data_IF_222785295657
#
_entry.id   IF_222785295657
#
_cell.length_a   1.000
_cell.length_b   1.000
_cell.length_c   1.000
_cell.angle_alpha   90.00
_cell.angle_beta   90.00
_cell.angle_gamma   90.00
#
_symmetry.space_group_name_H-M   'P 1'
#
loop_
_entity.id
_entity.type
_entity.pdbx_description
1 polymer ?
#
# COMPACT_ATOMS: atom_id res chain seq x y z
N UNK A 1 -10.97 -16.01 -20.64
CA UNK A 1 -10.78 -14.79 -20.81
C UNK A 1 -9.39 -14.57 -20.53
N UNK A 2 -8.59 -13.43 -21.35
CA UNK A 2 -7.19 -13.73 -21.52
C UNK A 2 -7.10 -12.68 -20.10
N UNK A 3 -5.96 -12.67 -19.67
CA UNK A 3 -5.20 -12.36 -18.25
C UNK A 3 -4.26 -10.89 -18.75
N UNK A 4 -4.65 -9.53 -18.38
CA UNK A 4 -3.76 -8.85 -19.04
C UNK A 4 -3.31 -7.53 -17.82
N UNK A 5 -2.32 -7.13 -18.37
CA UNK A 5 -1.25 -6.38 -16.97
C UNK A 5 -0.54 -5.15 -17.97
N UNK A 6 -0.76 -3.71 -17.50
CA UNK A 6 0.35 -2.55 -17.75
C UNK A 6 1.53 -3.31 -17.75
N UNK A 7 2.37 -3.14 -18.42
CA UNK A 7 3.93 -3.40 -18.08
C UNK A 7 4.75 -2.22 -18.45
N UNK A 8 4.74 -1.37 -16.97
CA UNK A 8 6.14 -0.09 -17.36
C UNK A 8 7.02 -0.33 -17.83
N UNK A 9 7.63 -1.60 -18.11
CA UNK A 9 8.85 -1.66 -18.78
C UNK A 9 8.85 -1.67 -20.24
N UNK A 10 7.81 -2.50 -21.11
CA UNK A 10 6.99 -1.72 -22.03
C UNK A 10 6.10 -1.03 -22.43
N UNK A 11 5.83 -0.29 -21.53
CA UNK A 11 4.33 0.93 -21.49
C UNK A 11 3.47 0.38 -22.22
N UNK A 12 2.87 -0.64 -22.24
CA UNK A 12 1.88 -1.28 -23.21
C UNK A 12 1.28 -2.20 -21.90
N UNK A 13 -0.02 -2.56 -22.47
CA UNK A 13 -0.98 -3.36 -21.26
C UNK A 13 -0.44 -4.51 -22.85
N UNK A 14 -0.48 -5.45 -21.74
CA UNK A 14 0.31 -6.79 -22.46
C UNK A 14 -0.77 -8.42 -21.46
N UNK A 15 -0.53 -9.17 -22.53
CA UNK A 15 -1.89 -10.74 -22.18
C UNK A 15 -0.24 -11.15 -21.46
N UNK A 16 -0.61 -11.68 -20.11
CA UNK A 16 0.24 -11.81 -18.89
C UNK A 16 0.21 -13.84 -19.13
N UNK A 17 1.90 -13.61 -19.49
CA UNK A 17 2.04 -15.01 -19.21
C UNK A 17 3.31 -15.27 -18.49
N UNK A 18 3.15 -16.40 -17.31
CA UNK A 18 4.03 -16.80 -16.63
C UNK A 18 4.87 -17.32 -17.15
N UNK A 19 6.30 -17.62 -16.37
CA UNK A 19 7.44 -17.91 -17.10
C UNK A 19 7.27 -19.49 -16.91
N UNK A 20 6.82 -20.31 -15.77
CA UNK A 20 6.75 -21.34 -15.02
C UNK A 20 5.12 -21.82 -15.76
N UNK A 21 4.57 -22.78 -16.15
CA UNK A 21 3.22 -22.59 -16.38
C UNK A 21 2.36 -23.02 -15.11
N UNK A 22 1.15 -22.29 -15.30
CA UNK A 22 0.17 -22.01 -14.00
C UNK A 22 0.66 -21.65 -12.70
N UNK A 23 2.37 -21.49 -12.62
CA UNK A 23 3.29 -20.88 -11.39
C UNK A 23 3.60 -19.26 -11.93
N UNK A 24 3.03 -18.44 -11.01
CA UNK A 24 3.87 -17.05 -10.61
C UNK A 24 4.16 -16.93 -9.90
N UNK A 25 5.65 -16.06 -10.29
CA UNK A 25 7.17 -15.66 -8.99
C UNK A 25 6.47 -14.23 -9.23
N UNK A 26 6.48 -13.67 -7.98
CA UNK A 26 6.13 -12.28 -7.60
C UNK A 26 6.94 -11.44 -6.51
N UNK A 27 8.09 -11.04 -6.79
CA UNK A 27 8.34 -9.30 -5.56
C UNK A 27 7.74 -8.44 -5.92
N UNK A 28 7.48 -8.21 -4.28
CA UNK A 28 6.86 -6.57 -4.11
C UNK A 28 8.03 -5.71 -2.81
N UNK A 29 8.30 -4.40 -3.65
CA UNK A 29 9.23 -3.94 -2.44
C UNK A 29 8.09 -3.48 -0.97
N UNK A 30 8.46 -3.59 -0.08
CA UNK A 30 7.99 -3.71 1.21
C UNK A 30 8.41 -2.41 1.98
N UNK A 31 7.97 -2.53 3.15
CA UNK A 31 8.26 -1.23 3.78
C UNK A 31 9.73 -1.05 4.58
N UNK A 32 10.12 0.23 4.43
CA UNK A 32 11.27 0.77 5.38
C UNK A 32 10.61 0.87 6.56
N UNK A 33 11.03 0.34 7.70
CA UNK A 33 10.71 -0.02 9.30
C UNK A 33 11.22 1.11 10.24
N UNK A 34 11.24 2.80 9.89
CA UNK A 34 12.05 3.22 10.32
C UNK A 34 10.57 4.44 11.37
N UNK A 35 9.64 4.20 10.92
CA UNK A 35 8.25 4.40 11.07
C UNK A 35 7.16 3.87 10.83
N UNK A 36 5.83 4.58 11.51
CA UNK A 36 4.44 3.71 10.68
C UNK A 36 4.18 4.19 9.02
N UNK A 37 3.95 3.68 9.04
CA UNK A 37 3.30 3.42 7.38
C UNK A 37 2.40 4.15 7.33
N UNK A 38 1.44 4.67 5.93
CA UNK A 38 0.82 5.92 6.18
C UNK A 38 0.03 5.30 4.95
N UNK A 39 -1.24 5.53 5.00
CA UNK A 39 -2.09 5.64 4.19
C UNK A 39 -1.85 5.21 2.82
N UNK A 40 -0.83 6.53 2.36
CA UNK A 40 -0.26 6.85 0.76
C UNK A 40 0.76 4.72 0.84
N UNK A 41 1.28 4.44 1.79
CA UNK A 41 2.23 2.98 1.65
C UNK A 41 0.98 1.93 1.78
N UNK A 42 0.02 2.11 2.31
CA UNK A 42 -1.11 1.16 2.08
C UNK A 42 -1.83 0.97 0.95
N UNK A 43 -1.85 2.44 0.35
CA UNK A 43 -2.78 2.06 -1.03
C UNK A 43 -1.34 1.44 -1.84
N UNK A 44 -0.45 1.09 -1.75
CA UNK A 44 0.10 0.34 -2.59
C UNK A 44 0.64 -0.93 -2.60
N UNK A 45 0.28 -1.56 -1.28
CA UNK A 45 -0.19 -2.67 -0.05
C UNK A 45 -1.44 -3.41 -0.79
N UNK A 46 -2.51 -2.65 -0.51
CA UNK A 46 -3.92 -2.96 -1.28
C UNK A 46 -3.75 -3.42 -2.51
N UNK A 47 -3.18 -2.81 -3.91
CA UNK A 47 -3.03 -3.21 -4.77
C UNK A 47 -2.01 -4.21 -5.09
N UNK A 48 -1.16 -4.74 -4.52
CA UNK A 48 -0.25 -5.55 -4.56
C UNK A 48 -0.98 -6.64 -4.21
N UNK A 49 -1.60 -6.53 -2.86
CA UNK A 49 -2.73 -7.96 -2.84
C UNK A 49 -4.04 -8.15 -3.45
N UNK A 50 -4.28 -6.87 -4.29
CA UNK A 50 -5.29 -7.10 -5.35
C UNK A 50 -4.46 -7.79 -6.65
N UNK A 51 -3.78 -7.54 -6.59
CA UNK A 51 -3.08 -8.16 -7.67
C UNK A 51 -3.09 -9.86 -7.49
N UNK A 52 -2.31 -10.11 -6.53
CA UNK A 52 -2.45 -11.52 -5.74
C UNK A 52 -3.34 -11.99 -6.09
N UNK A 53 -4.55 -11.60 -5.89
CA UNK A 53 -6.01 -12.45 -5.00
C UNK A 53 -6.86 -12.57 -7.13
N UNK A 54 -5.80 -11.43 -7.70
CA UNK A 54 -6.78 -11.76 -9.23
C UNK A 54 -5.79 -12.96 -9.63
N UNK A 55 -5.05 -13.41 -9.35
CA UNK A 55 -3.56 -14.18 -10.15
C UNK A 55 -4.58 -15.50 -9.48
N UNK A 56 -4.51 -15.54 -8.01
CA UNK A 56 -4.84 -17.17 -7.88
C UNK A 56 -6.35 -17.19 -8.15
N UNK A 57 -7.41 -15.79 -8.56
CA UNK A 57 -9.08 -16.32 -8.84
C UNK A 57 -8.70 -16.71 -9.91
N UNK A 58 -7.46 -16.32 -11.09
CA UNK A 58 -7.18 -17.02 -12.36
C UNK A 58 -6.78 -18.31 -12.53
N UNK A 59 -6.58 -19.03 -10.82
CA UNK A 59 -5.93 -19.94 -11.33
C UNK A 59 -4.33 -20.22 -11.11
N UNK A 60 -3.62 -19.15 -10.20
CA UNK A 60 -2.13 -19.43 -10.70
C UNK A 60 -1.94 -19.70 -9.16
N UNK A 61 -1.54 -20.81 -9.11
CA UNK A 61 -0.33 -20.98 -7.77
C UNK A 61 0.89 -19.54 -7.55
N UNK A 62 0.82 -19.33 -6.67
CA UNK A 62 1.47 -17.97 -6.61
C UNK A 62 2.95 -18.12 -5.77
N UNK A 63 3.79 -17.75 -6.01
CA UNK A 63 4.96 -17.50 -4.38
C UNK A 63 5.29 -16.09 -4.83
N UNK A 64 5.06 -15.43 -3.47
CA UNK A 64 5.20 -13.96 -3.44
C UNK A 64 6.28 -13.86 -2.19
N UNK A 65 7.46 -12.91 -2.34
CA UNK A 65 7.71 -12.39 -2.06
C UNK A 65 7.78 -10.96 -1.55
N UNK A 66 8.13 -10.61 -0.37
CA UNK A 66 7.94 -8.96 -0.06
C UNK A 66 9.07 -8.83 1.24
N UNK A 67 10.08 -8.12 1.02
CA UNK A 67 11.26 -7.24 1.87
C UNK A 67 10.75 -6.75 3.36
N UNK A 68 10.91 -6.28 4.38
CA UNK A 68 11.45 -5.66 5.74
C UNK A 68 12.45 -5.04 4.93
N UNK A 69 12.43 -3.70 4.93
CA UNK A 69 13.95 -2.80 5.01
C UNK A 69 14.35 -2.52 6.36
N UNK A 70 15.15 -3.37 7.33
CA UNK A 70 15.46 -3.00 8.68
C UNK A 70 16.43 -2.91 9.00
N UNK A 71 17.57 -2.74 7.64
CA UNK A 71 18.78 -2.08 7.78
C UNK A 71 18.39 -0.34 7.66
N UNK A 72 19.72 0.57 8.31
CA UNK A 72 19.63 1.71 7.65
C UNK A 72 19.84 2.31 6.54
N UNK A 73 19.37 3.12 6.17
CA UNK A 73 19.82 3.93 4.07
C UNK A 73 19.67 5.34 4.65
N UNK A 74 20.40 6.11 3.45
CA UNK A 74 20.45 7.40 3.58
C UNK A 74 19.39 8.13 3.51
N UNK A 75 18.75 9.37 3.73
CA UNK A 75 17.46 10.31 3.34
C UNK A 75 17.35 10.20 2.39
N UNK A 76 18.49 10.59 1.16
CA UNK A 76 18.12 10.87 0.24
C UNK A 76 18.55 9.95 -0.61
N UNK A 77 17.82 9.85 -2.35
CA UNK A 77 18.24 8.60 -3.26
C UNK A 77 19.50 7.95 -3.72
N UNK A 78 20.02 9.67 -3.78
CA UNK A 78 21.75 10.08 -4.10
C UNK A 78 22.95 9.44 -2.94
N UNK A 79 22.49 8.74 -1.96
CA UNK A 79 23.46 8.28 -1.03
C UNK A 79 23.43 9.42 -0.36
N UNK A 80 23.27 10.52 0.00
CA UNK A 80 23.85 11.24 1.36
C UNK A 80 22.32 11.45 2.01
N UNK A 81 23.15 12.34 3.03
CA UNK A 81 22.17 12.87 4.50
C UNK A 81 22.49 11.78 5.16
N UNK A 82 21.16 11.55 6.26
CA UNK A 82 21.76 11.13 7.78
C UNK A 82 20.64 9.68 7.66
N UNK A 83 21.31 8.43 7.89
CA UNK A 83 20.48 7.42 8.46
C UNK A 83 19.24 7.46 8.62
N UNK A 84 18.03 7.07 8.37
CA UNK A 84 17.10 7.16 8.86
C UNK A 84 16.85 6.40 9.48
N UNK A 85 17.18 5.21 9.92
CA UNK A 85 16.99 4.03 10.78
C UNK A 85 17.61 5.16 12.53
N UNK A 86 18.64 5.09 12.43
CA UNK A 86 19.62 5.89 13.28
C UNK A 86 18.80 7.00 14.13
N UNK A 87 18.50 7.63 12.94
CA UNK A 87 17.71 8.81 13.09
C UNK A 87 16.67 9.02 14.02
N UNK A 88 15.63 7.99 13.77
CA UNK A 88 14.49 7.39 14.39
C UNK A 88 15.02 6.98 16.15
N UNK A 89 16.39 5.91 15.64
CA UNK A 89 16.80 5.51 17.43
C UNK A 89 17.18 6.33 18.04
N UNK A 90 17.84 7.12 17.39
CA UNK A 90 18.27 8.90 18.92
C UNK A 90 16.90 9.66 18.93
N UNK A 91 16.17 10.08 17.96
CA UNK A 91 14.62 10.36 18.16
C UNK A 91 13.94 9.74 19.71
N UNK A 92 13.86 8.34 19.51
CA UNK A 92 13.28 7.60 19.93
C UNK A 92 13.33 6.91 21.30
N UNK A 93 15.53 7.36 21.31
CA UNK A 93 15.76 6.86 22.64
C UNK A 93 15.92 4.68 22.62
N UNK A 94 16.39 4.23 21.48
CA UNK A 94 15.75 3.07 21.53
C UNK A 94 16.77 2.60 20.57
N UNK A 95 17.46 1.37 20.44
CA UNK A 95 18.08 0.67 19.56
C UNK A 95 17.58 0.65 18.37
N UNK A 96 18.32 0.70 17.01
CA UNK A 96 17.66 0.17 15.88
C UNK A 96 16.91 -0.80 15.73
N UNK A 97 17.36 -1.96 16.26
CA UNK A 97 16.95 -3.24 16.01
C UNK A 97 15.36 -3.02 16.55
N UNK A 98 15.45 -2.42 17.80
CA UNK A 98 14.55 -2.82 18.46
C UNK A 98 12.97 -1.83 17.85
N UNK A 99 13.72 -0.53 17.35
CA UNK A 99 12.94 0.31 15.87
C UNK A 99 12.22 -0.46 15.03
N UNK A 100 13.03 -1.08 14.12
CA UNK A 100 12.72 -2.06 13.29
C UNK A 100 11.67 -3.15 13.46
N UNK A 101 11.49 -3.73 14.46
CA UNK A 101 11.07 -4.54 15.16
C UNK A 101 9.53 -4.11 15.82
N UNK A 102 9.76 -3.12 15.92
CA UNK A 102 8.69 -2.63 16.61
C UNK A 102 7.36 -1.99 15.14
N UNK A 103 8.27 -1.45 14.40
CA UNK A 103 7.00 -0.79 13.81
C UNK A 103 7.08 -1.94 12.43
N UNK A 104 7.75 -2.75 12.33
CA UNK A 104 7.69 -4.29 11.38
C UNK A 104 6.33 -4.73 12.36
N UNK A 105 5.91 -5.22 13.33
CA UNK A 105 5.09 -5.74 14.03
C UNK A 105 3.60 -5.09 13.99
N UNK A 106 4.12 -3.69 13.72
CA UNK A 106 2.72 -2.79 13.57
C UNK A 106 2.07 -2.93 12.15
N UNK A 107 3.25 -2.65 10.91
CA UNK A 107 2.93 -2.67 9.62
C UNK A 107 2.50 -3.96 9.50
N UNK A 108 2.71 -5.34 9.82
CA UNK A 108 1.91 -6.67 9.89
C UNK A 108 -0.05 -6.53 10.15
N UNK A 109 0.25 -5.71 11.50
CA UNK A 109 -1.26 -5.46 12.24
C UNK A 109 -2.15 -4.41 11.10
N UNK A 110 -1.38 -3.74 10.46
CA UNK A 110 -2.12 -3.29 10.37
C UNK A 110 -2.65 -3.57 8.38
N UNK A 111 -1.97 -4.65 8.25
CA UNK A 111 -1.94 -5.66 7.27
C UNK A 111 -3.03 -6.57 7.30
N UNK A 112 -3.10 -6.86 8.59
CA UNK A 112 -4.45 -7.68 8.93
C UNK A 112 -5.95 -6.99 9.00
N UNK A 113 -5.77 -5.98 9.74
CA UNK A 113 -7.22 -4.81 9.59
C UNK A 113 -7.61 -4.66 8.27
N UNK A 114 -6.83 -3.89 7.83
CA UNK A 114 -7.03 -4.29 5.67
C UNK A 114 -7.15 -5.56 4.97
N UNK A 115 -7.32 -6.53 5.75
CA UNK A 115 -7.30 -8.16 5.06
C UNK A 115 -7.00 -8.38 3.84
N UNK A 116 -4.99 -7.62 4.36
CA UNK A 116 -4.16 -8.30 3.29
C UNK A 116 -3.97 -9.63 3.39
N UNK A 117 -3.79 -10.61 2.31
CA UNK A 117 -3.19 -11.71 2.38
C UNK A 117 -1.89 -11.39 2.77
N UNK A 118 -0.89 -12.39 3.39
CA UNK A 118 0.37 -12.42 3.98
C UNK A 118 1.20 -12.70 2.36
N UNK A 119 2.06 -12.32 2.46
CA UNK A 119 3.01 -13.01 1.47
C UNK A 119 3.07 -14.53 1.63
N UNK A 120 4.09 -15.22 0.95
CA UNK A 120 4.13 -16.86 1.28
C UNK A 120 5.27 -16.33 2.31
N UNK A 121 6.87 -15.01 1.73
CA UNK A 121 7.69 -14.91 2.17
C UNK A 121 7.86 -13.67 2.73
N UNK A 122 7.94 -13.26 3.59
CA UNK A 122 8.31 -12.50 4.10
C UNK A 122 9.78 -12.04 4.73
N UNK A 123 11.18 -11.50 4.56
CA UNK A 123 11.83 -11.85 4.73
C UNK A 123 12.50 -10.45 5.12
N UNK A 124 13.60 -10.05 5.71
CA UNK A 124 14.61 -8.86 6.38
C UNK A 124 15.88 -8.85 5.70
N UNK A 125 16.13 -7.33 5.44
CA UNK A 125 17.30 -7.51 5.09
C UNK A 125 18.41 -7.79 5.94
N UNK A 126 18.50 -7.26 7.18
CA UNK A 126 19.64 -7.82 7.96
C UNK A 126 19.75 -9.67 7.93
N UNK A 127 18.79 -10.21 7.39
CA UNK A 127 18.75 -11.52 7.50
C UNK A 127 19.42 -12.27 6.23
N UNK A 128 19.92 -11.74 4.95
CA UNK A 128 20.38 -11.33 3.65
C UNK A 128 21.93 -10.44 3.63
N UNK A 129 22.09 -10.05 4.52
CA UNK A 129 23.31 -9.74 4.60
C UNK A 129 24.58 -10.39 4.15
N UNK A 130 25.15 -11.84 4.26
CA UNK A 130 26.00 -12.78 3.46
C UNK A 130 25.81 -12.80 2.13
N UNK A 131 24.58 -13.07 1.32
CA UNK A 131 23.92 -13.25 -0.18
C UNK A 131 24.02 -11.64 -0.56
N UNK A 132 23.89 -10.34 0.23
CA UNK A 132 24.10 -8.90 -0.42
C UNK A 132 25.80 -8.98 -0.58
N UNK A 133 26.50 -9.32 0.13
CA UNK A 133 28.06 -9.40 0.08
C UNK A 133 28.14 -10.37 -1.00
N UNK A 134 27.78 -11.59 -1.19
CA UNK A 134 28.24 -12.29 -2.29
C UNK A 134 27.50 -12.12 -4.05
N UNK A 135 26.37 -11.22 -3.80
CA UNK A 135 26.12 -9.97 -4.81
C UNK A 135 26.91 -9.08 -5.50
N UNK A 136 27.26 -8.28 -4.69
CA UNK A 136 28.29 -7.16 -4.89
C UNK A 136 29.61 -7.71 -5.45
N UNK A 137 30.23 -8.97 -4.56
CA UNK A 137 31.14 -9.57 -5.61
C UNK A 137 31.06 -10.11 -6.44
N UNK A 138 30.01 -10.60 -7.24
CA UNK A 138 29.61 -10.94 -8.50
C UNK A 138 29.71 -10.10 -9.69
N UNK A 139 28.66 -8.19 -9.31
CA UNK A 139 28.70 -7.51 -10.03
C UNK A 139 30.31 -6.93 -10.13
N UNK A 140 31.29 -7.29 -8.88
CA UNK A 140 32.32 -6.62 -9.30
C UNK A 140 33.46 -7.55 -10.24
N UNK A 141 33.42 -8.78 -9.75
CA UNK A 141 33.91 -9.66 -10.48
C UNK A 141 33.48 -9.51 -12.40
N UNK A 142 32.26 -8.87 -12.59
CA UNK A 142 31.86 -8.90 -13.69
C UNK A 142 32.27 -7.63 -14.35
N UNK A 143 32.83 -6.76 -13.65
CA UNK A 143 33.10 -5.26 -14.16
C UNK A 143 32.34 -4.12 -13.97
N UNK A 144 31.43 -4.52 -13.81
CA UNK A 144 30.50 -3.73 -13.54
C UNK A 144 30.47 -2.50 -11.59
N UNK A 145 31.22 -2.67 -10.99
CA UNK A 145 31.46 -1.60 -9.74
C UNK A 145 32.90 -1.59 -10.08
N UNK A 146 33.09 -0.51 -9.17
CA UNK A 146 34.68 -0.10 -8.93
C UNK A 146 34.36 0.10 -6.95
N UNK A 147 35.42 0.42 -6.51
CA UNK A 147 36.02 0.67 -5.24
C UNK A 147 36.02 2.51 -4.93
N UNK A 148 35.44 2.82 -4.00
CA UNK A 148 35.68 4.48 -3.55
C UNK A 148 36.21 4.56 -2.47
N UNK A 149 36.88 5.49 -1.80
CA UNK A 149 37.25 5.70 -0.45
C UNK A 149 35.70 5.40 0.66
N UNK A 150 34.69 6.03 0.22
CA UNK A 150 32.94 5.75 0.89
C UNK A 150 32.29 4.13 0.63
N UNK A 151 33.01 3.61 -0.75
CA UNK A 151 32.13 2.41 -0.56
C UNK A 151 32.62 1.67 -1.72
N UNK A 152 31.55 0.53 -2.15
CA UNK A 152 31.64 0.37 -4.05
C UNK A 152 30.62 0.75 -4.11
N UNK A 153 30.75 1.06 -5.60
CA UNK A 153 29.85 1.83 -5.94
C UNK A 153 29.78 0.82 -7.64
N UNK A 154 28.12 1.02 -8.10
CA UNK A 154 27.79 0.39 -9.74
C UNK A 154 28.00 1.45 -10.74
N UNK A 155 28.99 1.12 -11.60
CA UNK A 155 29.87 1.53 -12.95
C UNK A 155 28.38 1.64 -13.99
N UNK A 156 27.45 2.86 -13.79
CA UNK A 156 26.65 2.67 -15.02
C UNK A 156 26.83 3.06 -16.31
N UNK A 157 28.25 3.57 -16.54
CA UNK A 157 28.79 3.54 -18.07
C UNK A 157 29.25 2.22 -18.79
N UNK A 158 28.99 0.79 -17.65
CA UNK A 158 29.01 -0.36 -18.47
C UNK A 158 27.78 -1.18 -19.04
N UNK A 159 26.65 -0.25 -19.04
CA UNK A 159 25.49 -1.06 -19.35
C UNK A 159 25.01 -0.23 -20.37
N UNK A 160 24.77 -1.25 -21.90
CA UNK A 160 24.37 -0.82 -23.03
C UNK A 160 23.81 0.66 -23.38
N UNK A 161 22.79 0.44 -21.93
CA UNK A 161 21.19 1.46 -21.93
C UNK A 161 21.06 1.26 -20.32
N UNK A 162 20.79 2.78 -19.78
CA UNK A 162 20.58 3.12 -18.50
C UNK A 162 19.80 4.77 -18.81
N UNK A 163 19.43 5.26 -18.30
CA UNK A 163 17.71 4.38 -17.62
C UNK A 163 17.25 3.18 -18.41
N UNK A 164 16.23 2.03 -17.88
CA UNK A 164 15.50 1.12 -18.92
C UNK A 164 14.24 1.43 -18.92
N UNK A 165 13.81 1.78 -17.64
CA UNK A 165 11.99 1.70 -16.86
C UNK A 165 11.61 3.08 -16.90
N UNK A 166 12.33 3.88 -16.55
CA UNK A 166 11.87 5.31 -16.07
C UNK A 166 11.91 5.91 -17.62
N UNK A 167 12.89 5.72 -18.84
CA UNK A 167 13.14 6.47 -19.99
C UNK A 167 13.32 7.86 -19.75
N UNK A 168 13.57 8.40 -18.44
CA UNK A 168 14.35 9.61 -18.16
C UNK A 168 15.30 10.16 -19.17
N UNK A 169 15.87 11.20 -19.40
CA UNK A 169 16.61 11.92 -19.85
C UNK A 169 17.79 12.37 -18.40
N UNK A 170 19.31 11.75 -18.84
CA UNK A 170 19.78 11.72 -17.38
C UNK A 170 20.09 12.94 -16.98
N UNK A 171 20.53 14.02 -18.05
CA UNK A 171 20.82 15.47 -18.07
C UNK A 171 19.73 16.51 -16.96
N UNK A 172 17.93 15.72 -17.66
CA UNK A 172 16.86 16.10 -17.08
C UNK A 172 17.00 16.00 -15.29
N UNK A 173 17.82 14.70 -14.82
CA UNK A 173 17.73 14.43 -13.11
C UNK A 173 18.82 15.59 -12.75
N UNK A 174 19.97 16.35 -13.41
CA UNK A 174 20.61 17.05 -13.31
C UNK A 174 20.04 18.64 -12.84
N UNK A 175 19.22 18.73 -13.76
CA UNK A 175 19.02 20.20 -13.76
C UNK A 175 17.97 20.45 -12.54
N UNK A 176 17.22 19.66 -11.69
CA UNK A 176 16.57 19.54 -10.97
C UNK A 176 17.23 19.76 -9.64
N UNK A 177 18.56 18.60 -8.91
CA UNK A 177 18.92 18.50 -8.31
C UNK A 177 20.33 19.54 -8.18
N UNK A 178 20.15 20.08 -6.47
CA UNK A 178 21.67 20.46 -6.12
C UNK A 178 22.20 19.84 -5.63
N UNK A 179 22.78 18.39 -6.53
CA UNK A 179 23.64 17.27 -5.75
C UNK A 179 24.89 18.04 -5.88
N UNK A 180 25.88 18.30 -4.45
CA UNK A 180 27.27 17.90 -4.58
C UNK A 180 27.90 16.85 -5.23
N UNK A 181 28.55 16.45 -6.60
CA UNK A 181 28.98 15.70 -7.11
C UNK A 181 30.32 15.20 -6.37
N UNK A 182 29.92 13.66 -5.90
CA UNK A 182 30.96 13.15 -5.16
C UNK A 182 32.46 12.84 -6.33
N UNK A 183 33.26 13.47 -6.32
CA UNK A 183 34.78 13.65 -6.92
C UNK A 183 35.14 12.39 -7.51
N UNK A 184 34.90 11.22 -6.50
CA UNK A 184 35.68 9.95 -6.36
C UNK A 184 34.03 8.99 -7.64
N UNK A 185 32.92 9.40 -7.63
CA UNK A 185 32.50 9.05 -8.75
C UNK A 185 32.76 8.93 -10.20
N UNK A 186 32.91 7.79 -10.70
CA UNK A 186 33.40 8.16 -12.12
C UNK A 186 32.31 8.97 -12.99
N UNK A 187 30.79 8.52 -12.77
CA UNK A 187 29.87 8.90 -13.29
C UNK A 187 28.97 9.50 -12.07
N UNK A 188 27.95 11.10 -12.42
CA UNK A 188 27.14 11.41 -11.22
C UNK A 188 26.03 10.66 -10.88
N UNK A 189 25.63 9.53 -11.75
CA UNK A 189 24.77 8.66 -11.46
C UNK A 189 25.15 7.24 -10.80
N UNK A 190 26.72 6.90 -10.90
CA UNK A 190 26.55 6.04 -10.43
C UNK A 190 26.29 5.71 -8.87
N UNK A 191 25.58 4.55 -8.67
CA UNK A 191 25.17 4.83 -7.04
C UNK A 191 25.85 3.66 -6.07
N UNK A 192 25.64 3.50 -4.96
CA UNK A 192 26.31 2.93 -3.70
C UNK A 192 25.44 1.75 -4.17
N UNK A 193 26.07 0.17 -4.14
CA UNK A 193 26.09 -1.26 -3.66
C UNK A 193 26.33 -1.01 -2.31
N UNK A 194 27.72 -1.05 -1.69
CA UNK A 194 28.11 -1.33 -0.80
C UNK A 194 28.77 -0.16 0.41
N UNK A 195 28.42 0.37 1.84
CA UNK A 195 28.95 1.95 2.04
C UNK A 195 29.51 1.18 2.94
N UNK A 196 30.84 1.93 3.32
CA UNK A 196 31.53 2.23 4.57
C UNK A 196 30.84 2.81 5.64
N UNK A 197 30.78 1.99 6.65
CA UNK A 197 30.22 2.48 7.83
C UNK A 197 31.05 3.86 8.63
N UNK A 198 30.62 4.92 9.13
CA UNK A 198 30.77 5.44 9.94
C UNK A 198 31.34 4.98 11.27
N UNK A 199 32.40 5.55 11.85
CA UNK A 199 33.06 5.05 13.30
C UNK A 199 31.30 4.75 14.26
N UNK A 200 30.65 5.45 14.41
CA UNK A 200 29.70 5.58 15.16
C UNK A 200 28.18 4.84 14.87
N UNK A 201 28.21 3.99 13.24
CA UNK A 201 27.43 3.73 13.03
C UNK A 201 27.09 2.02 13.63
N UNK A 202 25.45 2.01 14.01
CA UNK A 202 25.04 1.00 14.30
C UNK A 202 25.37 -0.36 13.80
N UNK A 203 24.51 -0.21 12.97
CA UNK A 203 23.46 -1.26 11.86
C UNK A 203 24.93 -1.61 10.64
N UNK A 204 25.86 -2.03 11.16
CA UNK A 204 27.36 -2.29 10.35
C UNK A 204 28.01 -3.82 10.52
N UNK A 205 27.92 -4.28 9.27
CA UNK A 205 28.55 -5.71 9.32
C UNK A 205 29.94 -5.67 8.94
N UNK A 206 30.72 -7.04 9.04
CA UNK A 206 32.04 -7.26 8.49
C UNK A 206 31.89 -7.71 7.05
N UNK A 207 32.62 -7.11 6.00
CA UNK A 207 32.80 -7.67 4.85
C UNK A 207 33.94 -7.48 4.16
N UNK A 208 34.20 -7.84 2.76
CA UNK A 208 35.70 -7.74 2.24
C UNK A 208 36.38 -6.43 2.27
N UNK A 209 35.11 -5.48 2.55
CA UNK A 209 35.49 -3.83 2.10
C UNK A 209 36.06 -2.99 3.75
N UNK A 210 35.53 -3.93 4.52
CA UNK A 210 35.69 -3.37 6.49
C UNK A 210 34.29 -3.49 6.25
N UNK A 211 34.46 -2.58 8.13
CA UNK A 211 33.02 -2.74 8.22
C UNK A 211 31.86 -1.22 7.69
N UNK A 212 30.89 -2.19 7.05
CA UNK A 212 29.85 -1.17 6.28
C UNK A 212 28.78 -1.82 6.53
N UNK A 213 27.36 -1.22 5.27
CA UNK A 213 26.24 -1.72 5.11
C UNK A 213 25.87 -1.61 4.06
N UNK A 214 24.84 -1.91 3.46
CA UNK A 214 24.27 -2.09 2.20
C UNK A 214 23.63 -0.83 1.77
N UNK A 215 23.73 -0.76 0.42
CA UNK A 215 23.17 0.15 -0.73
C UNK A 215 21.59 0.12 -0.56
N UNK A 216 20.94 0.54 -0.57
CA UNK A 216 18.93 0.50 -0.49
C UNK A 216 18.19 -0.76 -1.78
N UNK A 217 19.12 -0.49 -2.21
CA UNK A 217 19.12 -1.08 -3.66
C UNK A 217 19.06 -2.48 -3.70
N UNK A 218 20.29 -3.34 -3.35
CA UNK A 218 20.98 -4.09 -3.16
C UNK A 218 19.84 -5.35 -2.60
N UNK A 219 19.41 -4.85 -1.38
CA UNK A 219 18.19 -5.18 -0.60
C UNK A 219 17.23 -6.08 -1.52
N UNK A 220 16.60 -5.16 -2.71
CA UNK A 220 15.06 -6.00 -3.04
C UNK A 220 16.18 -6.64 -4.02
N UNK A 221 16.79 -6.11 -5.15
CA UNK A 221 17.65 -7.09 -6.08
C UNK A 221 18.54 -8.81 -5.49
N UNK A 222 18.71 -9.04 -4.21
CA UNK A 222 19.43 -10.01 -3.89
C UNK A 222 18.35 -10.98 -3.09
N UNK A 223 17.46 -10.28 -2.25
CA UNK A 223 16.40 -11.06 -2.13
C UNK A 223 15.58 -11.48 -2.96
N UNK A 224 14.86 -10.65 -4.20
CA UNK A 224 13.96 -10.96 -5.67
C UNK A 224 14.85 -12.27 -5.88
N UNK A 225 16.07 -12.35 -6.00
CA UNK A 225 17.14 -13.68 -6.96
C UNK A 225 17.23 -14.58 -5.43
N UNK A 226 17.41 -14.82 -4.29
CA UNK A 226 18.06 -14.97 -3.23
C UNK A 226 16.27 -16.57 -3.45
N UNK A 227 14.79 -15.82 -3.33
CA UNK A 227 13.89 -16.61 -3.50
C UNK A 227 13.00 -17.02 -4.72
N UNK A 228 13.57 -16.29 -5.59
CA UNK A 228 12.54 -16.46 -6.80
C UNK A 228 13.37 -16.68 -8.34
N UNK A 229 14.65 -16.51 -7.80
CA UNK A 229 15.42 -16.66 -9.15
C UNK A 229 16.35 -15.77 -9.74
N UNK A 230 16.79 -15.93 -10.99
CA UNK A 230 17.33 -15.04 -11.68
C UNK A 230 16.65 -14.14 -12.42
N UNK A 231 15.33 -14.87 -12.65
CA UNK A 231 14.56 -13.93 -13.28
C UNK A 231 13.04 -14.83 -13.39
N UNK A 232 11.79 -13.94 -12.88
CA UNK A 232 11.05 -14.51 -12.12
C UNK A 232 9.43 -12.64 -12.73
N UNK A 233 8.39 -13.75 -12.53
CA UNK A 233 7.13 -13.17 -13.57
C UNK A 233 7.06 -11.76 -13.62
N UNK A 234 6.92 -10.83 -11.99
CA UNK A 234 5.61 -9.89 -11.48
C UNK A 234 6.77 -9.09 -10.25
N UNK A 235 7.38 -7.87 -10.25
CA UNK A 235 7.50 -7.17 -9.84
C UNK A 235 7.04 -5.55 -9.69
N UNK A 236 6.48 -5.39 -8.40
CA UNK A 236 5.73 -4.61 -8.22
C UNK A 236 5.90 -3.40 -7.23
N UNK A 237 5.96 -2.01 -7.14
CA UNK A 237 6.11 -1.15 -6.36
C UNK A 237 4.96 0.16 -6.55
N UNK A 238 5.71 1.43 -5.66
CA UNK A 238 5.06 2.55 -6.07
C UNK A 238 5.60 3.30 -7.51
N UNK A 239 4.94 4.04 -7.77
CA UNK A 239 5.36 5.06 -9.26
C UNK A 239 6.88 5.82 -8.61
N UNK A 240 6.88 6.55 -7.33
CA UNK A 240 8.00 6.34 -6.87
C UNK A 240 9.16 5.74 -6.94
N UNK A 241 9.29 4.64 -7.17
CA UNK A 241 10.41 3.53 -7.38
C UNK A 241 10.82 3.73 -8.56
N UNK A 242 10.12 3.48 -9.81
CA UNK A 242 10.63 3.68 -11.03
C UNK A 242 11.86 4.03 -11.67
N UNK A 243 12.16 5.93 -11.07
CA UNK A 243 13.41 6.47 -11.14
C UNK A 243 14.19 6.31 -10.85
N UNK A 244 14.13 5.68 -9.93
CA UNK A 244 15.85 5.54 -8.74
C UNK A 244 15.91 3.84 -8.44
N UNK A 245 15.01 3.28 -7.38
CA UNK A 245 14.75 2.35 -6.69
C UNK A 245 14.86 0.99 -7.97
N UNK A 246 13.95 0.78 -8.55
CA UNK A 246 13.86 -0.47 -9.59
C UNK A 246 14.61 -0.33 -10.98
N UNK A 247 15.24 1.05 -11.55
CA UNK A 247 15.91 0.91 -12.09
C UNK A 247 17.01 0.84 -11.80
N UNK A 248 18.01 0.66 -10.55
CA UNK A 248 19.02 0.20 -9.94
C UNK A 248 19.05 -0.98 -9.51
N UNK A 249 18.18 -1.52 -9.04
CA UNK A 249 17.54 -2.99 -9.47
C UNK A 249 18.14 -3.87 -10.67
N UNK A 250 16.99 -3.49 -11.46
CA UNK A 250 17.12 -3.63 -12.76
C UNK A 250 19.09 -3.45 -13.34
N UNK A 251 19.83 -2.37 -12.87
CA UNK A 251 21.03 -1.88 -13.07
C UNK A 251 22.11 -3.21 -12.82
N UNK A 252 21.80 -3.53 -11.36
CA UNK A 252 22.34 -4.69 -10.28
C UNK A 252 22.01 -6.18 -10.93
N UNK A 253 21.20 -6.37 -11.69
CA UNK A 253 20.85 -7.77 -12.05
C UNK A 253 21.63 -7.93 -13.31
N UNK A 254 21.70 -6.78 -14.04
CA UNK A 254 22.60 -6.78 -15.48
C UNK A 254 23.66 -7.01 -15.42
N UNK A 255 24.50 -6.41 -13.93
CA UNK A 255 25.52 -6.65 -13.39
C UNK A 255 25.91 -7.25 -13.47
N UNK A 256 25.61 -8.43 -12.22
CA UNK A 256 25.25 -9.87 -11.89
C UNK A 256 25.05 -10.84 -12.81
N UNK A 257 24.12 -11.12 -13.74
CA UNK A 257 23.55 -11.99 -14.68
C UNK A 257 23.36 -12.06 -15.79
N UNK A 258 23.50 -10.43 -16.09
CA UNK A 258 23.14 -9.96 -17.53
C UNK A 258 21.55 -10.30 -18.01
N UNK A 259 20.81 -10.08 -17.00
CA UNK A 259 19.50 -10.49 -17.09
C UNK A 259 18.45 -9.11 -16.54
N UNK A 260 17.24 -9.06 -16.95
CA UNK A 260 16.61 -7.68 -16.83
C UNK A 260 15.46 -9.22 -15.50
N UNK A 261 15.43 -8.88 -14.07
CA UNK A 261 15.13 -10.03 -13.33
C UNK A 261 13.45 -10.29 -13.58
N UNK A 262 12.64 -8.93 -13.75
CA UNK A 262 10.88 -9.83 -13.98
C UNK A 262 10.50 -9.47 -15.01
N UNK A 263 9.72 -10.03 -15.60
CA UNK A 263 8.93 -9.86 -16.86
C UNK A 263 8.10 -8.96 -17.07
N UNK A 264 7.10 -8.38 -15.88
CA UNK A 264 6.42 -7.38 -15.88
C UNK A 264 6.40 -6.67 -14.33
N UNK A 265 6.59 -5.12 -14.87
CA UNK A 265 6.83 -4.19 -14.06
C UNK A 265 5.32 -3.77 -13.91
N UNK A 266 5.00 -3.39 -12.24
CA UNK A 266 3.50 -2.91 -12.16
C UNK A 266 4.07 -1.87 -11.06
N UNK A 267 3.35 -0.37 -11.22
CA UNK A 267 3.48 0.38 -10.24
C UNK A 267 2.17 0.64 -9.89
N UNK A 268 2.32 1.41 -8.79
CA UNK A 268 0.49 2.06 -7.88
C UNK A 268 1.09 3.71 -7.93
N UNK A 269 0.30 4.29 -8.59
CA UNK A 269 -0.08 5.84 -8.82
C UNK A 269 0.20 6.46 -7.18
N UNK A 270 0.44 7.53 -6.90
CA UNK A 270 0.29 7.83 -5.58
C UNK A 270 -1.21 8.10 -4.85
N UNK A 271 -1.18 8.09 -3.83
CA UNK A 271 -2.36 8.86 -2.82
C UNK A 271 -2.38 10.60 -2.67
N UNK A 272 -2.62 10.89 -3.25
CA UNK A 272 -2.96 12.65 -2.73
C UNK A 272 -3.64 12.68 -0.92
N UNK A 273 -3.80 14.15 -0.55
CA UNK A 273 -4.63 14.18 0.21
C UNK A 273 -4.99 15.56 0.44
N UNK A 274 -6.25 16.16 0.31
CA UNK A 274 -6.87 17.23 0.02
C UNK A 274 -6.04 17.57 -1.15
N UNK A 275 -5.91 17.12 -2.56
CA UNK A 275 -5.64 17.51 -3.42
C UNK A 275 -3.77 17.88 -3.32
N UNK A 276 -3.47 18.11 -2.80
CA UNK A 276 -1.54 18.06 -2.56
C UNK A 276 -0.95 16.93 -2.45
N UNK A 277 0.52 16.93 -2.17
CA UNK A 277 1.27 15.53 -1.66
C UNK A 277 1.17 15.08 -0.84
N UNK A 278 1.36 13.94 -0.10
CA UNK A 278 1.28 13.39 1.56
C UNK A 278 2.45 14.25 1.47
N UNK A 279 3.00 14.30 2.84
CA UNK A 279 4.29 14.29 3.43
C UNK A 279 4.23 14.73 4.92
N UNK A 280 5.09 14.02 5.67
CA UNK A 280 5.59 14.12 6.84
C UNK A 280 5.49 15.54 7.48
N UNK A 281 6.01 16.14 6.94
CA UNK A 281 6.56 17.74 6.90
C UNK A 281 5.44 18.47 6.51
N UNK A 282 4.30 18.40 6.21
CA UNK A 282 2.36 18.98 5.97
C UNK A 282 1.89 18.88 6.79
N UNK A 283 2.50 17.87 7.87
CA UNK A 283 1.19 17.05 8.81
C UNK A 283 0.07 16.21 8.61
N UNK A 284 0.00 16.25 6.76
CA UNK A 284 -0.96 15.12 5.91
C UNK A 284 -0.82 14.37 5.95
N UNK A 285 0.02 13.19 6.46
CA UNK A 285 0.30 11.74 6.52
C UNK A 285 -0.80 11.34 8.19
N UNK A 286 -1.48 10.14 7.42
CA UNK A 286 -2.72 9.23 8.32
C UNK A 286 -2.04 7.85 8.07
N UNK A 287 -2.12 7.57 9.94
CA UNK A 287 -2.27 5.83 9.26
C UNK A 287 -3.51 5.13 9.57
N UNK A 288 -3.45 3.68 9.63
CA UNK A 288 -4.67 2.89 9.45
C UNK A 288 -5.32 3.45 11.14
N UNK A 289 -4.29 3.15 12.21
CA UNK A 289 -5.23 3.51 13.24
C UNK A 289 -5.94 4.99 13.31
N UNK A 290 -4.90 5.84 12.78
CA UNK A 290 -5.85 7.58 12.84
C UNK A 290 -7.25 7.26 12.06
N UNK A 291 -7.61 6.53 11.02
CA UNK A 291 -8.30 6.50 10.43
C UNK A 291 -9.43 5.93 11.47
N UNK A 292 -8.88 4.40 11.60
CA UNK A 292 -10.01 4.27 13.21
C UNK A 292 -10.83 5.28 14.14
N UNK A 293 -9.66 5.80 14.58
CA UNK A 293 -10.44 6.92 15.51
C UNK A 293 -10.97 8.01 15.39
N UNK A 294 -11.31 8.45 13.78
CA UNK A 294 -11.96 9.21 12.79
C UNK A 294 -13.42 8.12 12.59
N UNK A 295 -13.71 6.83 12.79
CA UNK A 295 -14.75 6.20 12.77
C UNK A 295 -15.01 5.45 10.90
N UNK A 296 -13.53 5.59 10.43
CA UNK A 296 -13.21 4.80 9.29
C UNK A 296 -12.58 3.87 9.43
N UNK A 297 -13.57 2.46 8.98
CA UNK A 297 -12.79 1.62 9.23
C UNK A 297 -11.51 1.45 8.22
N UNK A 298 -10.54 0.08 8.59
CA UNK A 298 -9.55 -0.16 7.04
C UNK A 298 -9.76 -0.60 6.34
N UNK A 299 -11.08 -1.33 6.31
CA UNK A 299 -11.91 -2.27 4.86
C UNK A 299 -12.76 -0.98 4.34
N UNK A 300 -12.94 -0.33 4.96
CA UNK A 300 -13.96 0.87 4.13
C UNK A 300 -12.50 1.95 3.26
N UNK A 301 -11.69 2.15 3.95
CA UNK A 301 -10.51 2.80 3.21
C UNK A 301 -9.37 1.67 2.07
N UNK A 302 -9.87 0.48 2.38
CA UNK A 302 -9.45 -0.30 1.29
C UNK A 302 -10.73 -0.36 0.31
N UNK A 303 -12.42 -0.04 0.58
CA UNK A 303 -12.90 -0.10 -0.68
C UNK A 303 -13.04 1.81 -1.49
N UNK A 304 -12.35 2.27 -0.96
CA UNK A 304 -12.16 4.08 -1.13
C UNK A 304 -10.72 3.80 -2.34
N UNK A 305 -9.79 2.78 -1.98
CA UNK A 305 -8.68 2.67 -3.02
C UNK A 305 -9.03 2.26 -4.08
N UNK A 306 -10.24 1.03 -4.08
CA UNK A 306 -11.13 0.91 -5.52
C UNK A 306 -12.05 1.85 -6.20
N UNK A 307 -12.20 2.74 -5.78
CA UNK A 307 -12.53 3.83 -6.00
C UNK A 307 -11.90 4.18 -7.76
N UNK A 308 -10.80 4.18 -7.59
CA UNK A 308 -9.63 4.48 -8.83
C UNK A 308 -8.74 3.39 -9.15
N UNK A 309 -8.64 3.62 -10.72
CA UNK A 309 -7.93 2.29 -10.88
C UNK A 309 -6.06 2.71 -10.43
N UNK A 310 -5.71 1.79 -10.30
CA UNK A 310 -3.81 1.61 -9.63
C UNK A 310 -3.20 2.48 -9.87
N UNK A 311 -3.02 2.97 -11.47
CA UNK A 311 -2.29 3.29 -12.00
C UNK A 311 -2.92 5.25 -12.56
N UNK A 312 -4.18 5.75 -11.75
CA UNK A 312 -4.13 6.73 -11.35
C UNK A 312 -4.18 7.47 -10.02
N UNK A 313 -4.02 8.46 -10.51
CA UNK A 313 -3.86 9.83 -8.77
C UNK A 313 -5.13 9.39 -7.95
N UNK A 314 -5.09 9.17 -6.50
CA UNK A 314 -6.48 8.54 -5.68
C UNK A 314 -6.23 10.12 -4.79
N UNK A 315 -6.95 11.21 -4.86
CA UNK A 315 -7.22 11.86 -3.60
C UNK A 315 -7.82 11.85 -2.69
N UNK A 316 -7.05 11.29 -1.18
CA UNK A 316 -7.93 11.40 -0.18
C UNK A 316 -8.22 12.32 0.44
N UNK A 317 -9.70 12.02 0.82
CA UNK A 317 -10.56 13.39 1.75
C UNK A 317 -11.55 12.69 2.65
N UNK A 318 -11.28 13.06 4.06
CA UNK A 318 -12.02 12.84 4.96
C UNK A 318 -13.81 12.16 4.45
N UNK A 319 -14.47 13.52 4.12
CA UNK A 319 -16.00 12.80 3.17
C UNK A 319 -15.70 12.14 2.20
N UNK A 320 -14.65 11.60 1.23
CA UNK A 320 -14.61 10.59 0.21
C UNK A 320 -14.58 8.67 1.50
N UNK A 321 -14.06 8.68 2.19
CA UNK A 321 -13.37 8.02 3.34
C UNK A 321 -14.76 8.10 3.69
N UNK A 322 -15.41 8.71 4.22
CA UNK A 322 -16.50 8.55 5.18
C UNK A 322 -17.75 8.29 4.10
N UNK A 323 -18.06 8.78 2.78
CA UNK A 323 -18.50 8.19 1.98
C UNK A 323 -18.28 6.70 1.48
N UNK A 324 -17.01 6.21 1.65
CA UNK A 324 -16.39 4.82 1.20
C UNK A 324 -16.93 4.40 2.31
N UNK A 325 -17.10 4.52 3.92
CA UNK A 325 -17.54 3.58 4.95
C UNK A 325 -18.93 3.56 4.81
N UNK A 326 -20.34 4.51 4.43
CA UNK A 326 -21.17 4.28 4.08
C UNK A 326 -21.76 3.49 3.40
N UNK A 327 -20.59 3.47 1.98
CA UNK A 327 -20.76 2.28 0.98
C UNK A 327 -20.90 0.72 1.60
N UNK A 328 -19.55 1.05 2.06
CA UNK A 328 -19.27 -0.57 2.66
C UNK A 328 -20.05 -1.11 3.91
N UNK A 329 -21.32 -0.32 4.36
CA UNK A 329 -22.26 -0.50 5.61
C UNK A 329 -23.27 -1.28 4.46
N UNK A 330 -23.60 0.05 3.05
CA UNK A 330 -24.77 -0.58 2.33
C UNK A 330 -24.24 -1.67 1.55
N UNK A 331 -23.01 -2.42 1.24
CA UNK A 331 -22.66 -3.24 0.96
C UNK A 331 -23.08 -4.79 1.63
N UNK A 332 -22.71 -4.51 3.12
CA UNK A 332 -22.61 -5.35 3.87
C UNK A 332 -24.00 -5.88 4.09
N UNK A 333 -24.95 -5.16 4.38
CA UNK A 333 -26.37 -4.85 4.42
C UNK A 333 -27.07 -5.47 3.51
N UNK A 334 -26.76 -5.25 1.86
CA UNK A 334 -27.40 -5.82 0.87
C UNK A 334 -26.70 -7.49 0.64
N UNK A 335 -25.43 -7.41 1.07
CA UNK A 335 -24.90 -8.92 1.16
C UNK A 335 -25.80 -9.80 1.97
N UNK A 336 -26.27 -9.28 3.59
CA UNK A 336 -26.65 -9.87 4.52
C UNK A 336 -28.39 -9.74 4.03
N UNK A 337 -28.88 -9.39 3.09
CA UNK A 337 -30.44 -9.19 2.65
C UNK A 337 -30.21 -10.19 1.92
N UNK A 338 -29.68 -10.54 0.20
CA UNK A 338 -29.25 -12.11 -0.34
C UNK A 338 -28.88 -12.85 0.40
N UNK A 339 -28.09 -12.97 1.53
CA UNK A 339 -27.86 -14.31 2.21
C UNK A 339 -29.40 -14.84 2.66
N UNK A 340 -30.00 -14.14 3.24
CA UNK A 340 -31.28 -14.82 3.60
C UNK A 340 -32.54 -14.37 3.23
N UNK A 341 -32.28 -14.40 1.60
CA UNK A 341 -33.09 -13.96 0.02
C UNK A 341 -33.62 -15.34 -0.56
N UNK A 342 -34.60 -15.62 -1.05
CA UNK A 342 -35.59 -16.25 -0.99
C UNK A 342 -35.85 -16.65 -2.49
N UNK A 343 -36.19 -15.05 -3.16
CA UNK A 343 -35.99 -14.75 -5.01
C UNK A 343 -35.19 -15.75 -5.63
N UNK A 344 -35.66 -16.61 -6.89
CA UNK A 344 -35.05 -17.27 -7.46
C UNK A 344 -34.46 -16.10 -8.64
N UNK A 345 -33.60 -16.42 -9.00
CA UNK A 345 -32.85 -15.79 -9.90
C UNK A 345 -31.79 -17.21 -11.20
N UNK A 346 -32.10 -16.34 -12.59
CA UNK A 346 -31.76 -17.40 -13.48
C UNK A 346 -30.29 -17.41 -13.70
N UNK A 347 -29.93 -18.48 -13.70
CA UNK A 347 -28.66 -18.94 -13.61
C UNK A 347 -27.82 -18.25 -14.73
N UNK A 348 -28.10 -17.73 -15.86
CA UNK A 348 -27.72 -17.02 -17.01
C UNK A 348 -27.36 -15.37 -16.58
N UNK A 349 -28.08 -15.13 -15.82
CA UNK A 349 -27.70 -13.72 -14.97
C UNK A 349 -26.69 -13.81 -14.30
N UNK A 350 -26.62 -14.81 -13.22
CA UNK A 350 -25.44 -15.21 -12.43
C UNK A 350 -24.18 -14.94 -13.54
N UNK A 351 -24.42 -16.07 -14.40
CA UNK A 351 -22.87 -16.55 -15.18
C UNK A 351 -22.84 -14.97 -16.05
N UNK A 352 -23.63 -14.25 -16.34
CA UNK A 352 -23.65 -12.70 -16.96
C UNK A 352 -22.78 -11.57 -16.47
N UNK A 353 -23.22 -11.62 -15.12
CA UNK A 353 -22.24 -10.91 -13.85
C UNK A 353 -20.80 -11.52 -13.22
N UNK A 354 -20.67 -13.04 -13.55
CA UNK A 354 -19.58 -13.55 -13.26
C UNK A 354 -18.49 -12.38 -14.15
N UNK A 355 -19.13 -13.32 -15.91
CA UNK A 355 -18.08 -12.89 -16.81
C UNK A 355 -18.08 -11.19 -17.26
N UNK A 356 -18.72 -10.83 -16.35
CA UNK A 356 -18.41 -9.10 -16.53
C UNK A 356 -17.54 -8.91 -15.31
N UNK A 357 -17.35 -9.20 -14.40
CA UNK A 357 -16.34 -8.94 -13.08
C UNK A 357 -15.25 -9.58 -13.66
N UNK A 358 -14.94 -11.05 -14.38
CA UNK A 358 -13.48 -11.21 -14.49
C UNK A 358 -13.24 -10.55 -15.54
N UNK A 359 -14.02 -10.23 -16.62
CA UNK A 359 -13.12 -8.95 -17.50
C UNK A 359 -12.88 -8.26 -17.04
N UNK A 360 -13.64 -7.48 -16.33
CA UNK A 360 -12.96 -6.15 -15.64
C UNK A 360 -11.63 -6.83 -14.27
N UNK A 361 -11.76 -7.33 -13.87
CA UNK A 361 -10.46 -7.23 -13.22
C UNK A 361 -9.05 -8.20 -13.44
N UNK A 362 -9.52 -9.19 -15.16
CA UNK A 362 -8.50 -9.22 -16.35
C UNK A 362 -8.00 -8.51 -17.05
N UNK A 363 -8.58 -7.22 -16.96
CA UNK A 363 -8.45 -5.91 -17.80
C UNK A 363 -7.91 -4.93 -17.06
N UNK A 364 -6.24 -5.25 -16.80
CA UNK A 364 -5.06 -4.81 -15.79
C UNK A 364 -5.63 -4.37 -14.62
N UNK A 365 -6.24 -5.00 -14.01
CA UNK A 365 -6.98 -5.15 -12.82
C UNK A 365 -8.08 -3.49 -12.44
N UNK A 366 -9.07 -3.34 -13.32
CA UNK A 366 -10.01 -2.22 -13.35
C UNK A 366 -11.35 -2.53 -12.32
N UNK A 367 -10.76 -2.15 -11.36
CA UNK A 367 -11.62 -2.64 -9.98
C UNK A 367 -12.37 -1.82 -9.81
N UNK A 368 -12.60 -0.26 -10.56
CA UNK A 368 -13.86 0.59 -10.58
C UNK A 368 -15.12 0.08 -11.23
N UNK A 369 -14.43 -0.90 -12.68
CA UNK A 369 -15.46 -1.42 -13.20
C UNK A 369 -15.59 -2.91 -12.80
N UNK A 370 -15.17 -3.41 -12.21
CA UNK A 370 -15.14 -4.55 -11.10
C UNK A 370 -16.34 -4.03 -9.55
N UNK A 371 -16.45 -3.57 -9.25
CA UNK A 371 -16.86 -2.52 -8.36
C UNK A 371 -17.95 -2.14 -8.54
N UNK A 372 -18.32 -2.06 -10.33
CA UNK A 372 -19.91 -1.35 -10.59
C UNK A 372 -20.68 -2.58 -10.56
N UNK A 373 -20.27 -3.76 -11.30
CA UNK A 373 -20.83 -5.36 -11.19
C UNK A 373 -21.44 -5.54 -9.73
N UNK A 374 -20.14 -5.29 -8.94
CA UNK A 374 -20.71 -5.51 -7.91
C UNK A 374 -22.19 -4.73 -6.86
N UNK A 375 -21.89 -3.54 -7.64
CA UNK A 375 -22.91 -2.38 -7.30
C UNK A 375 -24.35 -2.37 -7.70
N UNK A 376 -24.30 -2.95 -8.94
CA UNK A 376 -25.33 -3.58 -9.82
C UNK A 376 -26.13 -4.66 -8.77
N UNK A 377 -25.69 -5.68 -8.10
CA UNK A 377 -26.07 -6.89 -7.71
C UNK A 377 -26.46 -6.28 -5.81
N UNK A 378 -25.78 -5.11 -5.97
CA UNK A 378 -26.08 -5.04 -4.53
C UNK A 378 -27.34 -3.88 -4.31
N UNK A 379 -28.19 -3.68 -5.64
CA UNK A 379 -28.83 -2.52 -5.68
C UNK A 379 -30.04 -3.16 -6.25
N UNK A 380 -29.78 -4.56 -6.49
CA UNK A 380 -31.39 -5.32 -7.19
C UNK A 380 -32.23 -5.57 -6.66
N UNK A 381 -33.40 -5.72 -6.95
CA UNK A 381 -34.48 -5.80 -6.16
C UNK A 381 -34.82 -7.13 -5.32
N UNK A 382 -34.48 -8.20 -6.37
CA UNK A 382 -34.44 -9.42 -5.91
C UNK A 382 -33.29 -9.52 -4.87
N UNK A 383 -33.58 -10.65 -4.28
CA UNK A 383 -33.03 -10.64 -3.11
C UNK A 383 -32.84 -12.52 -2.97
N UNK A 384 -31.77 -12.98 -3.33
CA UNK A 384 -31.52 -14.33 -3.41
C UNK A 384 -29.97 -14.54 -3.05
N UNK A 385 -30.14 -15.90 -2.53
CA UNK A 385 -28.57 -16.76 -1.80
C UNK A 385 -27.46 -16.98 -3.03
N UNK A 386 -28.67 -17.39 -4.48
CA UNK A 386 -26.92 -16.96 -5.53
C UNK A 386 -26.91 -15.80 -5.73
N UNK A 387 -27.39 -14.55 -5.38
CA UNK A 387 -26.44 -13.17 -5.43
C UNK A 387 -24.86 -13.02 -3.97
N UNK A 388 -25.87 -13.94 -2.94
CA UNK A 388 -24.61 -13.63 -1.86
C UNK A 388 -23.88 -14.68 -2.43
N UNK A 389 -23.67 -16.00 -2.24
CA UNK A 389 -22.99 -16.69 -3.42
C UNK A 389 -21.90 -16.13 -4.23
N UNK A 390 -22.34 -14.85 -4.77
CA UNK A 390 -21.77 -14.56 -6.21
C UNK A 390 -20.73 -13.56 -5.63
N UNK A 391 -21.69 -12.34 -4.92
CA UNK A 391 -20.74 -11.59 -4.04
C UNK A 391 -19.48 -12.36 -3.22
N UNK A 392 -19.67 -13.50 -2.29
CA UNK A 392 -18.54 -13.78 -1.28
C UNK A 392 -17.48 -14.18 -2.51
N UNK A 393 -17.68 -14.72 -3.40
CA UNK A 393 -16.98 -15.38 -4.79
C UNK A 393 -16.25 -14.28 -5.34
N UNK A 394 -16.64 -13.09 -5.65
CA UNK A 394 -16.25 -11.90 -5.62
C UNK A 394 -15.30 -11.00 -4.59
N UNK A 395 -15.57 -11.47 -3.44
CA UNK A 395 -14.86 -11.26 -2.06
C UNK A 395 -13.62 -11.77 -2.07
N UNK A 396 -12.85 -12.79 -2.74
CA UNK A 396 -11.80 -14.04 -3.03
C UNK A 396 -11.37 -12.42 -3.67
N UNK A 397 -11.41 -11.85 -4.48
CA UNK A 397 -10.59 -10.49 -4.88
C UNK A 397 -10.82 -9.44 -4.18
N UNK A 398 -11.73 -9.07 -4.17
CA UNK A 398 -12.08 -7.53 -3.12
C UNK A 398 -11.40 -7.71 -2.02
N UNK A 399 -11.13 -8.86 -0.96
CA UNK A 399 -11.05 -8.95 0.20
C UNK A 399 -11.51 -8.11 1.28
N UNK A 400 -12.50 -7.67 1.37
CA UNK A 400 -13.60 -6.90 1.95
C UNK A 400 -14.58 -7.63 3.18
N UNK A 401 -13.85 -9.06 3.17
CA UNK A 401 -14.45 -9.72 4.40
C UNK A 401 -15.97 -9.88 4.72
N UNK A 402 -16.60 -9.94 3.17
CA UNK A 402 -18.04 -10.11 3.26
C UNK A 402 -18.84 -10.64 4.11
N UNK A 403 -18.25 -11.88 4.20
CA UNK A 403 -18.38 -13.33 5.40
C UNK A 403 -18.59 -12.85 6.84
N UNK A 404 -18.30 -11.78 6.72
CA UNK A 404 -18.36 -10.99 8.69
C UNK A 404 -19.08 -9.99 8.24
N UNK A 405 -20.30 -9.53 7.74
CA UNK A 405 -20.88 -8.33 7.34
C UNK A 405 -21.47 -8.35 8.59
N UNK A 406 -21.91 -9.02 9.14
CA UNK A 406 -22.82 -8.72 10.34
C UNK A 406 -22.30 -8.46 11.67
N UNK A 407 -21.09 -8.85 11.33
CA UNK A 407 -19.94 -8.22 13.12
C UNK A 407 -19.95 -6.82 12.79
N UNK A 408 -19.24 -6.75 11.79
CA UNK A 408 -18.66 -5.48 11.50
C UNK A 408 -19.78 -4.23 11.41
N UNK A 409 -21.02 -4.59 10.96
CA UNK A 409 -22.35 -3.68 10.96
C UNK A 409 -22.59 -3.39 12.49
N UNK A 410 -22.20 -4.31 13.34
CA UNK A 410 -22.20 -4.30 14.88
C UNK A 410 -21.38 -3.82 15.22
N UNK A 411 -20.39 -3.56 15.11
CA UNK A 411 -19.02 -3.02 15.46
C UNK A 411 -19.27 -1.29 15.48
N UNK A 412 -19.68 -0.93 14.00
CA UNK A 412 -19.87 0.39 13.24
C UNK A 412 -21.08 0.92 14.17
N UNK A 413 -22.23 0.15 14.37
CA UNK A 413 -23.44 0.71 15.08
C UNK A 413 -22.98 1.20 16.51
N UNK A 414 -21.88 0.18 17.09
CA UNK A 414 -21.39 0.55 18.64
C UNK A 414 -20.58 1.45 18.57
N UNK A 415 -19.74 2.26 17.74
CA UNK A 415 -18.86 3.19 17.75
C UNK A 415 -19.83 4.37 17.11
N UNK A 416 -21.02 4.42 16.83
CA UNK A 416 -22.13 5.13 16.63
C UNK A 416 -22.81 5.53 17.56
N UNK A 417 -23.12 4.87 18.67
CA UNK A 417 -23.25 4.16 19.94
C UNK A 417 -23.03 4.57 21.12
N UNK A 418 -21.52 5.02 21.19
CA UNK A 418 -20.78 5.70 22.49
C UNK A 418 -22.08 6.46 23.42
N UNK A 419 -22.45 5.30 24.19
CA UNK A 419 -23.03 5.96 24.93
C UNK A 419 -23.10 7.57 25.61
N UNK A 420 -23.64 8.09 24.86
CA UNK A 420 -23.79 9.52 25.20
C UNK A 420 -24.02 10.11 26.49
N UNK A 421 -23.22 10.23 27.55
CA UNK A 421 -23.30 10.49 29.14
C UNK A 421 -24.92 11.21 29.24
N UNK A 422 -25.67 10.41 30.60
CA UNK A 422 -26.57 10.63 30.95
C UNK A 422 -27.43 12.17 30.80
N UNK A 423 -26.01 12.76 31.27
CA UNK A 423 -26.52 14.89 30.84
C UNK A 423 -26.54 15.57 29.37
N UNK A 424 -25.96 14.56 28.24
CA UNK A 424 -25.91 14.64 27.15
C UNK A 424 -27.22 14.29 26.35
N UNK A 425 -27.76 12.94 26.91
CA UNK A 425 -28.93 12.52 26.61
C UNK A 425 -29.90 13.24 26.88
N UNK A 426 -29.96 14.07 28.36
CA UNK A 426 -30.97 14.66 29.28
C UNK A 426 -31.37 15.68 28.05
N UNK A 427 -29.85 16.77 27.30
CA UNK A 427 -30.03 17.78 26.73
C UNK A 427 -30.56 17.55 25.50
N UNK A 428 -30.20 16.72 25.07
CA UNK A 428 -30.77 16.29 23.51
C UNK A 428 -32.08 16.18 23.59
N UNK A 429 -32.89 15.13 24.79
CA UNK A 429 -34.39 15.38 24.39
C UNK A 429 -35.21 16.34 25.13
N UNK A 430 -34.71 17.20 26.16
CA UNK A 430 -34.89 18.14 26.49
C UNK A 430 -34.97 19.90 25.04
N UNK A 431 -33.86 19.66 24.15
CA UNK A 431 -34.10 20.52 23.05
C UNK A 431 -34.98 19.77 22.31
N UNK A 432 -35.29 18.27 21.93
CA UNK A 432 -36.26 18.06 21.18
C UNK A 432 -37.19 18.67 21.42
N UNK A 433 -37.79 18.52 22.92
CA UNK A 433 -39.15 18.91 23.24
C UNK A 433 -39.37 20.64 23.28
N UNK A 434 -38.08 21.09 23.64
CA UNK A 434 -37.91 22.98 22.97
C UNK A 434 -38.95 23.25 21.72
N UNK A 435 -38.15 22.56 20.62
CA UNK A 435 -38.25 22.24 19.50
C UNK A 435 -39.51 22.40 19.13
N UNK A 436 -40.29 21.11 19.98
CA UNK A 436 -41.55 20.92 19.08
C UNK A 436 -42.45 21.87 19.81
N UNK A 437 -42.46 22.46 21.26
CA UNK A 437 -43.17 23.97 21.61
C UNK A 437 -43.04 24.90 21.02
N UNK A 438 -41.71 24.92 19.20
CA UNK A 438 -41.31 26.30 18.86
C UNK A 438 -40.58 27.08 19.56
N UNK A 439 -39.89 26.49 20.90
CA UNK A 439 -39.19 27.63 21.48
C UNK A 439 -38.01 27.36 21.48
N UNK A 440 -37.49 28.13 20.19
CA UNK A 440 -36.04 28.41 19.63
C UNK A 440 -35.09 28.87 20.36
N UNK A 441 -35.47 29.61 20.82
CA UNK A 441 -34.40 30.77 22.09
C UNK A 441 -33.86 29.61 23.13
N UNK A 442 -34.47 28.72 23.54
CA UNK A 442 -34.59 27.25 24.41
C UNK A 442 -33.58 26.15 24.32
N UNK A 443 -34.19 25.96 22.41
CA UNK A 443 -33.43 24.98 21.83
C UNK A 443 -31.83 25.36 21.70
N UNK A 444 -31.69 26.95 21.19
CA UNK A 444 -30.16 27.56 21.12
C UNK A 444 -29.33 27.54 22.30
N UNK A 445 -30.16 27.82 23.22
CA UNK A 445 -29.46 27.53 24.73
C UNK A 445 -28.96 26.35 25.24
N UNK A 446 -29.51 25.17 25.06
CA UNK A 446 -29.37 24.05 24.91
C UNK A 446 -28.23 23.25 23.99
N UNK A 447 -28.09 23.80 22.88
CA UNK A 447 -27.47 23.70 21.54
C UNK A 447 -25.80 24.17 22.28
N UNK A 448 -25.77 25.05 22.74
CA UNK A 448 -24.85 25.72 23.36
C UNK A 448 -24.12 25.59 24.13
N UNK A 449 -24.99 24.91 25.31
CA UNK A 449 -24.28 23.93 26.65
C UNK A 449 -24.17 22.47 25.94
N UNK A 450 -24.60 22.08 25.05
CA UNK A 450 -24.39 20.71 24.52
C UNK A 450 -22.74 21.08 23.79
N UNK A 451 -22.38 22.04 22.96
CA UNK A 451 -21.40 21.94 22.53
C UNK A 451 -19.99 23.01 23.14
N UNK A 452 -20.56 23.86 24.83
CA UNK A 452 -19.76 23.99 25.28
C UNK A 452 -18.89 22.48 26.57
N UNK A 453 -19.86 21.52 26.19
CA UNK A 453 -19.18 19.90 26.79
C UNK A 453 -18.84 19.41 26.04
N UNK A 454 -18.33 19.70 25.16
CA UNK A 454 -17.47 18.90 23.92
C UNK A 454 -18.14 18.47 23.05
N UNK A 455 -19.29 18.54 22.48
CA UNK A 455 -20.17 17.67 22.09
C UNK A 455 -20.67 18.18 20.54
N UNK A 456 -20.36 18.12 19.70
CA UNK A 456 -21.43 18.44 18.20
C UNK A 456 -23.07 17.98 18.19
N UNK A 457 -23.98 18.62 17.90
CA UNK A 457 -24.77 18.63 17.44
C UNK A 457 -25.28 19.14 16.28
N UNK A 458 -26.00 18.12 15.43
CA UNK A 458 -26.91 18.21 13.97
C UNK A 458 -28.03 17.77 13.69
N UNK A 459 -29.14 18.62 13.33
CA UNK A 459 -30.19 18.42 12.91
C UNK A 459 -30.23 17.61 11.71
N UNK A 460 -30.92 16.56 11.47
CA UNK A 460 -31.06 15.76 10.02
C UNK A 460 -32.67 15.59 10.02
N UNK A 461 -33.21 14.98 8.82
CA UNK A 461 -34.41 14.69 8.72
C UNK A 461 -34.94 13.04 9.30
N UNK A 462 -33.76 12.88 9.79
CA UNK A 462 -34.08 11.49 10.40
C UNK A 462 -34.26 11.24 12.06
N UNK A 463 -33.79 12.96 12.36
CA UNK A 463 -34.00 12.91 13.96
C UNK A 463 -32.16 14.19 14.36
N UNK A 464 -31.85 14.17 15.55
CA UNK A 464 -30.42 14.48 16.32
C UNK A 464 -29.46 13.92 16.03
N UNK A 465 -28.49 14.17 15.68
CA UNK A 465 -27.13 13.00 15.33
C UNK A 465 -26.32 14.54 16.53
N UNK A 466 -25.37 13.75 17.63
CA UNK A 466 -24.79 14.21 18.82
C UNK A 466 -23.24 13.24 18.54
N UNK A 467 -22.50 13.90 18.32
CA UNK A 467 -20.69 13.51 18.82
C UNK A 467 -19.94 14.26 19.50
N UNK A 468 -19.38 13.61 20.06
CA UNK A 468 -17.98 14.08 20.81
C UNK A 468 -17.71 14.81 20.05
N UNK A 469 -16.88 15.69 20.16
CA UNK A 469 -15.51 16.55 19.31
C UNK A 469 -14.56 16.15 20.56
N UNK A 470 -13.37 15.57 19.64
CA UNK A 470 -12.17 15.52 20.47
C UNK A 470 -11.15 16.83 19.73
#
# INVERSE_FOLDING_TARGET
>A
MKLTFYNTLTRKKEEFHSIDENRVRMYSCGPTVYSYAHIGNFRTYIFMDTLRRVLKYNGYDLKHVMNITDVGHLESDADEGEDKMEKAARKEKKDPYEIANYYTEIFLKDMEKLNIDKPEIITKATENISQMIDYVKEIIKNGYAYETSKGIYFDISKLDKYPVLSNRKLDDQIAGARVDVDPEKKNPYDFALWIKAPENHIMKWESPWGLSYPGWHLECSTMGRRFLGEEFDIHTGGVDHIPTHHENEIAQSKGATGKIPAHVWMHCEYLQVDGGKMSKSLGNTYTISQLQEKGISPLAFKLFCFTAHYRNKLNFTFEGAYGAQKALERLYDSYIKNANGVDDVDEDIIKEYEERFLAYINDDMNMPGAMSVVWEIARNTKKSTKFANLLLKFDKVLGLDMKNAEKYLLEFKHEESEELPEEIKALVEERKQARAEKNWAKSDEIRDRIISLGYSIKDTKDGIIVKKEN
#
